data_IF_869782811857
#
_entry.id   IF_869782811857
#
_cell.length_a   1.000
_cell.length_b   1.000
_cell.length_c   1.000
_cell.angle_alpha   90.00
_cell.angle_beta   90.00
_cell.angle_gamma   90.00
#
_symmetry.space_group_name_H-M   'P 1'
#
loop_
_entity.id
_entity.type
_entity.pdbx_description
1 polymer ?
#
# COMPACT_ATOMS: atom_id res chain seq x y z
N UNK A 1 -3.40 -11.91 0.31
CA UNK A 1 -1.93 -11.63 -0.55
C UNK A 1 -1.23 -11.98 0.03
N UNK A 2 -0.37 -12.24 -1.06
CA UNK A 2 1.06 -12.54 -0.36
C UNK A 2 1.47 -11.98 0.15
N UNK A 3 2.63 -11.95 1.58
CA UNK A 3 3.76 -11.39 2.04
C UNK A 3 4.44 -10.63 1.01
N UNK A 4 5.18 -11.14 -0.31
CA UNK A 4 5.97 -10.93 -1.08
C UNK A 4 5.70 -9.76 -1.63
N UNK A 5 4.01 -9.63 -1.63
CA UNK A 5 3.45 -8.42 -2.49
C UNK A 5 3.72 -6.76 -1.19
N UNK A 6 3.42 -7.53 -0.54
CA UNK A 6 3.24 -6.43 0.93
C UNK A 6 4.88 -5.71 1.20
N UNK A 7 5.57 -6.91 0.97
CA UNK A 7 7.10 -6.76 1.31
C UNK A 7 7.64 -5.30 0.08
N UNK A 8 6.76 -5.97 -0.87
CA UNK A 8 7.41 -5.23 -2.78
C UNK A 8 6.94 -3.84 -2.48
N UNK A 9 5.66 -3.61 -2.30
CA UNK A 9 4.96 -2.48 -2.00
C UNK A 9 5.87 -1.33 -0.76
N UNK A 10 6.37 -2.17 0.37
CA UNK A 10 7.35 -1.16 1.21
C UNK A 10 8.43 -1.17 0.87
N UNK A 11 9.00 -2.09 -0.04
CA UNK A 11 10.76 -1.86 -0.87
C UNK A 11 10.62 -0.89 -1.75
N UNK A 12 8.93 -0.77 -2.64
CA UNK A 12 9.04 -0.05 -4.23
C UNK A 12 8.12 0.91 -4.35
N UNK A 13 7.00 0.98 -3.38
CA UNK A 13 5.84 1.62 -3.45
C UNK A 13 6.52 3.43 -3.17
N UNK A 14 5.34 3.82 -3.55
CA UNK A 14 5.82 5.46 -2.94
C UNK A 14 5.31 5.81 -1.67
N UNK A 15 5.99 6.36 -0.46
CA UNK A 15 6.11 6.52 0.43
C UNK A 15 5.44 7.38 1.40
N UNK A 16 4.70 7.88 1.94
CA UNK A 16 3.73 8.94 2.21
C UNK A 16 3.52 9.09 3.98
N UNK A 17 3.92 10.05 4.78
CA UNK A 17 3.68 10.11 6.23
C UNK A 17 2.13 8.97 6.29
N UNK A 18 2.18 8.94 7.53
CA UNK A 18 0.77 8.23 7.93
C UNK A 18 -0.46 9.35 8.13
N UNK A 19 -1.09 9.68 7.51
CA UNK A 19 -2.54 10.41 7.13
C UNK A 19 -3.18 10.55 8.73
N UNK A 20 -3.03 9.49 9.52
CA UNK A 20 -3.38 9.14 11.06
C UNK A 20 -2.40 9.93 12.37
N UNK A 21 -1.56 10.22 11.57
CA UNK A 21 0.02 10.64 12.27
C UNK A 21 0.86 10.12 13.32
N UNK A 22 0.26 8.75 13.35
CA UNK A 22 1.44 7.71 13.91
C UNK A 22 3.22 7.66 13.13
N UNK A 23 4.23 6.73 13.73
CA UNK A 23 5.13 6.96 13.32
C UNK A 23 5.65 5.90 11.90
N UNK A 24 4.16 5.48 12.02
CA UNK A 24 4.34 3.93 10.91
C UNK A 24 4.31 5.36 9.24
N UNK A 25 4.58 4.62 7.75
CA UNK A 25 4.87 5.15 7.27
C UNK A 25 4.00 4.38 6.04
N UNK A 26 2.90 4.97 4.99
CA UNK A 26 1.87 4.61 4.25
C UNK A 26 2.68 4.53 3.00
N UNK A 27 2.92 3.21 2.30
CA UNK A 27 3.27 2.54 1.15
C UNK A 27 2.36 2.73 0.00
N UNK A 28 2.23 3.09 -0.97
CA UNK A 28 1.08 3.05 -2.67
C UNK A 28 1.77 2.45 -3.39
N UNK A 29 1.24 1.35 -3.80
CA UNK A 29 1.36 0.83 -5.26
C UNK A 29 0.61 0.70 -6.14
N UNK A 30 0.28 0.09 -7.36
CA UNK A 30 -0.05 -0.17 -8.14
C UNK A 30 0.40 -2.31 -8.17
N UNK A 31 -0.51 -3.42 -7.85
CA UNK A 31 -0.67 -4.37 -7.58
C UNK A 31 -1.28 -5.38 -8.82
N UNK A 32 -1.29 -6.75 -9.22
CA UNK A 32 -1.88 -7.45 -10.04
C UNK A 32 -2.11 -8.37 -9.42
N UNK A 33 -3.63 -8.81 -9.29
CA UNK A 33 -4.13 -10.55 -9.05
C UNK A 33 -5.52 -10.38 -10.16
N UNK A 34 -4.26 -12.19 -10.48
CA UNK A 34 -5.08 -12.47 -11.61
C UNK A 34 -5.72 -11.88 -12.96
N UNK A 35 -4.35 -11.08 -13.20
CA UNK A 35 -3.98 -9.91 -14.15
C UNK A 35 -5.18 -8.94 -14.38
N UNK A 36 -5.52 -8.67 -13.40
CA UNK A 36 -6.42 -7.19 -12.99
C UNK A 36 -6.09 -6.07 -11.83
N UNK A 37 -5.40 -5.29 -12.41
CA UNK A 37 -4.44 -4.01 -11.45
C UNK A 37 -5.87 -3.75 -10.42
N UNK A 38 -5.22 -3.43 -8.98
CA UNK A 38 -5.83 -2.78 -8.20
C UNK A 38 -4.29 -1.46 -7.61
N UNK A 39 -5.03 -0.71 -6.97
CA UNK A 39 -4.33 0.42 -6.28
C UNK A 39 -4.02 -0.56 -4.78
N UNK A 40 -2.70 -0.71 -4.21
CA UNK A 40 -2.59 -1.32 -2.56
C UNK A 40 -2.06 -0.12 -2.09
N UNK A 41 -2.49 0.65 -0.74
CA UNK A 41 -2.23 1.03 0.34
C UNK A 41 -1.56 -0.28 1.62
N UNK A 42 -0.07 -0.13 2.15
CA UNK A 42 0.15 -0.41 2.90
C UNK A 42 0.93 0.36 4.36
N UNK A 43 0.45 -0.03 5.49
CA UNK A 43 0.95 0.79 6.94
C UNK A 43 1.68 0.65 7.23
N UNK A 44 2.67 0.67 7.38
CA UNK A 44 3.97 -0.23 7.85
C UNK A 44 4.96 0.72 9.12
N UNK A 45 4.74 0.15 10.76
CA UNK A 45 5.54 0.59 11.25
C UNK A 45 6.93 0.12 11.37
N UNK A 46 8.15 0.63 11.14
CA UNK A 46 9.57 0.18 10.51
C UNK A 46 10.18 -0.81 12.12
N UNK A 47 9.51 0.54 13.40
CA UNK A 47 10.57 0.48 14.68
C UNK A 47 10.01 -1.12 15.22
N UNK A 48 8.98 -1.27 14.88
CA UNK A 48 8.15 -2.71 15.76
C UNK A 48 8.20 -3.42 14.78
N UNK A 49 9.03 -3.55 13.25
CA UNK A 49 8.38 -4.07 12.26
C UNK A 49 6.67 -4.88 11.95
N UNK A 50 6.20 -3.93 12.01
CA UNK A 50 4.46 -4.56 12.20
C UNK A 50 3.90 -4.06 10.89
N UNK A 51 3.21 -4.09 10.13
CA UNK A 51 2.09 -3.58 9.31
C UNK A 51 0.90 -3.21 10.29
N UNK A 52 -0.04 -2.24 10.54
CA UNK A 52 -0.69 -2.08 10.93
C UNK A 52 -2.01 -1.87 10.26
N UNK A 53 -2.03 -1.58 9.02
CA UNK A 53 -3.28 -1.76 7.90
C UNK A 53 -2.38 -1.73 6.64
N UNK A 54 -3.48 -2.71 5.89
CA UNK A 54 -3.35 -2.81 4.13
C UNK A 54 -4.31 -2.42 3.77
N UNK A 55 -4.84 -2.37 2.39
CA UNK A 55 -6.12 -2.63 1.53
C UNK A 55 -5.76 -2.27 0.55
N UNK A 56 -6.71 -3.19 -0.74
CA UNK A 56 -6.59 -3.05 -2.04
C UNK A 56 -7.57 -2.47 -2.55
N UNK A 57 -7.29 -1.70 -3.58
CA UNK A 57 -8.91 -0.86 -4.02
C UNK A 57 -8.77 -0.48 -5.52
N UNK A 58 -10.04 0.01 -6.24
CA UNK A 58 -10.08 0.66 -7.50
C UNK A 58 -10.40 2.07 -7.31
N UNK A 59 -10.69 2.44 -6.42
CA UNK A 59 -10.59 3.78 -6.39
C UNK A 59 -8.98 4.76 -6.12
N UNK A 60 -9.39 6.14 -6.67
CA UNK A 60 -8.50 6.72 -6.18
C UNK A 60 -8.09 7.42 -4.65
N UNK A 61 -6.71 6.69 -3.93
CA UNK A 61 -6.57 7.27 -2.99
C UNK A 61 -5.28 7.54 -2.94
N UNK A 62 -4.64 8.31 -1.92
CA UNK A 62 -3.30 9.01 -2.00
C UNK A 62 -2.87 9.20 -3.23
N UNK A 63 -2.04 9.50 -3.75
CA UNK A 63 -1.32 9.52 -4.88
C UNK A 63 -1.83 9.01 -5.79
N UNK A 64 -2.49 7.54 -5.85
CA UNK A 64 -2.98 6.90 -6.95
C UNK A 64 -4.01 6.97 -7.63
N UNK A 65 -4.11 6.99 -9.01
CA UNK A 65 -5.14 7.08 -9.58
C UNK A 65 -6.25 5.79 -9.40
N UNK A 66 -7.74 6.40 -10.07
CA UNK A 66 -8.26 5.09 -9.99
C UNK A 66 -8.02 4.28 -11.44
N UNK A 67 -8.36 3.39 -10.89
CA UNK A 67 -8.31 2.05 -11.62
C UNK A 67 -9.82 1.72 -12.31
N UNK A 68 -9.76 1.59 -13.86
CA UNK A 68 -11.07 0.85 -14.26
C UNK A 68 -11.34 -0.39 -13.84
N UNK A 69 -12.99 -0.46 -14.54
CA UNK A 69 -12.79 -2.18 -13.59
C UNK A 69 -12.44 -3.34 -14.85
#
# INVERSE_FOLDING_TARGET
MPVQTLQSAIKYGEKLADPQGSAAKMYYTVMYKNDKAYNLEVLYDKALNTVYHFEYFRDARGPLSKISK
#
